data_IF_705569597252
#
_entry.id   IF_705569597252
#
_cell.length_a   1.000
_cell.length_b   1.000
_cell.length_c   1.000
_cell.angle_alpha   90.00
_cell.angle_beta   90.00
_cell.angle_gamma   90.00
#
_symmetry.space_group_name_H-M   'P 1'
#
loop_
_entity.id
_entity.type
_entity.pdbx_description
1 polymer ?
#
# COMPACT_ATOMS: atom_id res chain seq x y z
N UNK A 1 -6.13 21.79 -35.57
CA UNK A 1 -5.56 21.22 -34.59
C UNK A 1 -6.16 21.23 -33.21
N UNK A 2 -6.69 20.04 -32.86
CA UNK A 2 -7.77 19.89 -31.84
C UNK A 2 -6.24 19.77 -30.45
N UNK A 3 -6.11 21.17 -29.98
CA UNK A 3 -5.41 20.98 -28.46
C UNK A 3 -6.34 19.78 -27.44
N UNK A 4 -6.20 18.42 -27.24
CA UNK A 4 -6.09 17.94 -25.83
C UNK A 4 -5.96 18.77 -24.65
N UNK A 5 -6.90 18.98 -23.80
CA UNK A 5 -7.02 19.28 -22.81
C UNK A 5 -6.04 18.55 -21.83
N UNK A 6 -4.75 18.48 -21.52
CA UNK A 6 -4.14 17.72 -20.63
C UNK A 6 -5.08 17.93 -19.28
N UNK A 7 -5.47 16.98 -18.94
CA UNK A 7 -6.32 17.18 -17.90
C UNK A 7 -5.00 17.74 -16.53
N UNK A 8 -6.06 18.77 -16.13
CA UNK A 8 -5.21 19.75 -15.17
C UNK A 8 -4.75 18.98 -13.97
N UNK A 9 -3.85 18.80 -13.17
CA UNK A 9 -3.24 17.66 -12.27
C UNK A 9 -4.34 18.71 -10.63
N UNK A 10 -5.32 18.32 -10.36
CA UNK A 10 -6.00 18.45 -9.48
C UNK A 10 -5.10 18.29 -8.34
N UNK A 11 -3.79 18.53 -7.95
CA UNK A 11 -3.73 18.84 -6.38
C UNK A 11 -4.84 19.85 -5.84
N UNK A 12 -6.12 19.22 -5.41
CA UNK A 12 -6.77 19.28 -3.86
C UNK A 12 -5.94 19.13 -3.00
N UNK A 13 -6.38 19.29 -1.85
CA UNK A 13 -5.88 19.19 -0.48
C UNK A 13 -7.00 17.33 -0.37
N UNK A 14 -6.11 16.28 -0.86
CA UNK A 14 -6.94 15.19 -1.05
C UNK A 14 -6.63 15.26 0.50
N UNK A 15 -8.47 14.42 0.52
CA UNK A 15 -8.27 14.07 1.92
C UNK A 15 -8.06 12.61 2.06
N UNK A 16 -7.33 11.86 1.27
CA UNK A 16 -6.52 10.60 1.11
C UNK A 16 -5.65 10.74 -0.12
N UNK A 17 -4.32 10.78 0.42
CA UNK A 17 -3.67 10.11 -0.37
C UNK A 17 -2.95 9.09 -0.43
N UNK A 18 -2.97 8.60 -1.68
CA UNK A 18 -2.59 7.12 -2.31
C UNK A 18 -1.05 7.59 -2.51
N UNK A 19 0.30 6.46 -2.77
CA UNK A 19 1.60 6.21 -2.76
C UNK A 19 1.93 5.08 -2.89
N UNK A 20 3.05 4.31 -3.56
CA UNK A 20 3.38 3.02 -3.71
C UNK A 20 4.81 3.01 -3.48
N UNK A 21 5.41 4.35 -2.86
CA UNK A 21 7.27 4.46 -2.80
C UNK A 21 7.10 4.97 -1.63
N UNK A 22 6.34 4.91 -0.78
CA UNK A 22 6.43 5.33 0.95
C UNK A 22 7.61 4.57 1.50
N UNK A 23 8.67 5.08 2.30
CA UNK A 23 10.02 4.78 2.77
C UNK A 23 9.65 4.23 4.22
N UNK A 24 9.75 3.17 4.63
CA UNK A 24 9.43 2.77 6.29
C UNK A 24 11.11 2.39 6.75
N UNK A 25 11.12 2.75 7.79
CA UNK A 25 11.96 1.27 8.44
C UNK A 25 11.50 0.29 8.62
N UNK A 26 12.28 -1.14 8.98
CA UNK A 26 11.58 -2.45 9.30
C UNK A 26 11.70 -2.46 10.47
N UNK A 27 10.37 -2.70 11.41
CA UNK A 27 9.78 -2.93 12.47
C UNK A 27 10.82 -3.47 13.28
N UNK A 28 11.40 -4.90 12.69
CA UNK A 28 12.51 -5.89 13.18
C UNK A 28 13.67 -5.00 13.41
N UNK A 29 13.90 -3.86 13.60
CA UNK A 29 15.00 -3.40 14.11
C UNK A 29 16.23 -3.32 13.44
N UNK A 30 16.41 -3.81 11.79
CA UNK A 30 17.60 -3.83 11.40
C UNK A 30 17.89 -3.15 10.27
N UNK A 31 17.24 -1.96 10.94
CA UNK A 31 17.80 -0.43 10.48
C UNK A 31 17.11 -0.69 8.52
N UNK A 32 17.25 -1.93 8.14
CA UNK A 32 16.93 -2.40 6.90
C UNK A 32 15.44 -1.38 6.08
N UNK A 33 15.68 -0.86 4.91
CA UNK A 33 14.45 0.49 4.57
C UNK A 33 13.35 -1.10 3.70
N UNK A 34 12.06 -0.85 3.96
CA UNK A 34 10.58 -1.32 3.45
C UNK A 34 9.80 -0.19 2.54
N UNK A 35 9.14 -0.79 2.08
CA UNK A 35 8.09 0.01 0.85
C UNK A 35 6.70 -0.99 0.84
N UNK A 36 5.89 -0.45 1.03
CA UNK A 36 4.90 -1.02 0.75
C UNK A 36 4.24 -1.21 -0.50
N UNK A 37 3.79 -1.85 -1.13
CA UNK A 37 3.17 -1.56 -3.08
C UNK A 37 1.90 -0.87 -2.94
N UNK A 38 1.09 -0.72 -1.97
CA UNK A 38 0.13 0.82 -1.49
C UNK A 38 0.43 1.19 -0.42
N UNK A 39 0.78 2.58 -0.07
CA UNK A 39 0.20 3.18 1.16
C UNK A 39 -1.14 4.19 1.10
N UNK A 40 -1.83 4.65 2.15
CA UNK A 40 -3.13 4.95 1.56
C UNK A 40 -2.68 6.02 3.24
N UNK A 41 -2.68 7.23 3.20
CA UNK A 41 -2.43 8.33 3.76
C UNK A 41 -4.03 9.08 4.07
N UNK A 42 -4.26 8.74 5.19
CA UNK A 42 -5.92 9.76 5.48
C UNK A 42 -4.89 11.32 5.48
N UNK A 43 -5.82 12.61 5.59
CA UNK A 43 -5.07 14.05 5.53
C UNK A 43 -5.13 14.06 7.05
N UNK A 44 -3.83 14.89 7.85
CA UNK A 44 -3.93 15.02 9.06
C UNK A 44 -4.71 15.76 9.94
N UNK A 45 -5.83 16.33 9.32
CA UNK A 45 -6.92 17.01 9.54
C UNK A 45 -8.14 16.04 10.20
N UNK A 46 -7.98 15.01 9.86
CA UNK A 46 -8.85 13.68 10.20
C UNK A 46 -8.37 12.69 11.23
N UNK A 47 -6.75 12.24 10.35
CA UNK A 47 -6.06 11.45 11.22
C UNK A 47 -4.82 11.93 11.78
N UNK A 48 -4.89 12.53 12.63
CA UNK A 48 -3.63 13.24 13.40
C UNK A 48 -2.37 12.15 13.60
N UNK A 49 -1.14 12.76 13.63
CA UNK A 49 0.00 11.98 13.33
C UNK A 49 -0.26 10.85 14.74
N UNK A 50 0.56 9.66 14.48
CA UNK A 50 0.90 8.78 15.47
C UNK A 50 1.86 9.61 17.03
N UNK A 51 2.03 9.35 18.08
CA UNK A 51 2.82 10.04 18.77
C UNK A 51 4.09 9.24 18.83
N UNK A 52 4.54 8.75 17.93
CA UNK A 52 5.78 8.11 18.16
C UNK A 52 7.24 8.98 18.68
N UNK A 53 8.31 8.59 18.53
CA UNK A 53 9.50 9.29 18.95
C UNK A 53 10.00 10.09 17.72
N UNK A 54 9.99 11.37 17.98
CA UNK A 54 10.57 12.29 16.77
C UNK A 54 11.50 11.70 15.82
N UNK A 55 12.15 11.28 15.88
CA UNK A 55 13.51 10.23 15.46
C UNK A 55 13.02 9.74 13.40
N UNK A 56 12.18 9.99 13.27
CA UNK A 56 11.62 9.26 11.53
C UNK A 56 10.92 10.74 10.87
N UNK A 57 11.00 11.44 12.00
CA UNK A 57 9.93 13.02 10.66
C UNK A 57 11.37 13.65 10.02
N UNK A 58 11.54 12.97 8.46
CA UNK A 58 11.36 13.92 7.41
C UNK A 58 10.63 13.63 6.82
N UNK A 59 9.52 14.90 6.49
CA UNK A 59 9.10 15.64 5.41
C UNK A 59 7.39 15.47 6.00
N UNK A 60 6.92 15.89 6.77
CA UNK A 60 5.60 16.68 6.90
C UNK A 60 4.06 16.17 6.45
N UNK A 61 4.14 14.42 5.76
CA UNK A 61 3.78 13.66 5.76
C UNK A 61 2.72 12.80 6.89
N UNK A 62 1.18 12.38 7.28
CA UNK A 62 1.18 11.32 7.57
C UNK A 62 1.85 9.90 7.27
N UNK A 63 1.82 9.84 8.77
CA UNK A 63 1.79 7.68 8.32
C UNK A 63 0.99 7.71 7.55
N UNK A 64 1.76 6.39 6.70
CA UNK A 64 0.33 5.09 5.91
C UNK A 64 -0.69 4.53 7.33
N UNK A 65 -1.89 4.87 6.56
CA UNK A 65 -2.91 4.30 7.95
C UNK A 65 -2.98 2.88 7.34
N UNK A 66 -3.25 2.83 6.56
CA UNK A 66 -3.92 1.26 5.48
C UNK A 66 -2.52 1.33 4.73
N UNK A 67 -2.34 0.03 4.43
CA UNK A 67 -0.93 -0.94 3.88
C UNK A 67 -1.86 -1.96 2.85
N UNK A 68 -1.27 -1.73 1.25
CA UNK A 68 -2.04 -2.92 0.60
C UNK A 68 -0.87 -3.65 0.11
N UNK A 69 -0.38 -4.96 -0.03
CA UNK A 69 0.32 -5.80 0.00
C UNK A 69 -0.29 -6.46 -1.55
N UNK A 70 0.37 -6.82 -2.46
CA UNK A 70 -0.17 -7.38 -3.85
C UNK A 70 1.11 -8.50 -4.03
N UNK A 71 0.70 -10.03 -3.62
CA UNK A 71 1.47 -11.25 -3.78
C UNK A 71 1.35 -11.57 -5.25
N UNK A 72 1.94 -11.71 -6.15
CA UNK A 72 1.75 -11.87 -7.46
C UNK A 72 2.24 -13.52 -7.44
N UNK A 73 3.86 -13.39 -7.59
CA UNK A 73 4.44 -14.66 -8.34
C UNK A 73 4.83 -15.15 -6.35
N UNK A 74 4.99 -14.37 -5.70
CA UNK A 74 5.37 -14.40 -4.35
C UNK A 74 4.79 -15.65 -3.72
N UNK A 75 5.30 -15.98 -2.35
CA UNK A 75 4.71 -17.30 -1.65
C UNK A 75 3.50 -16.61 -1.11
N UNK A 76 2.38 -16.98 -0.34
CA UNK A 76 1.47 -16.53 0.67
C UNK A 76 2.02 -16.18 1.90
N UNK A 77 3.17 -17.37 2.31
CA UNK A 77 3.86 -16.95 3.52
C UNK A 77 4.38 -15.48 3.44
N UNK A 78 5.03 -15.53 2.22
CA UNK A 78 5.93 -13.95 1.84
C UNK A 78 4.86 -12.99 1.79
N UNK A 79 3.69 -12.64 1.63
CA UNK A 79 2.58 -12.24 1.66
C UNK A 79 2.68 -11.91 3.34
N UNK A 80 2.23 -13.17 3.62
CA UNK A 80 1.56 -12.87 5.23
C UNK A 80 3.04 -12.82 6.19
N UNK A 81 4.18 -12.81 6.23
CA UNK A 81 4.99 -12.22 6.77
C UNK A 81 5.13 -10.16 6.41
N UNK A 82 5.13 -9.42 5.04
CA UNK A 82 5.02 -8.78 5.01
C UNK A 82 3.76 -8.14 5.75
N UNK A 83 2.32 -8.94 5.70
CA UNK A 83 1.37 -8.19 6.50
C UNK A 83 1.86 -8.29 7.93
N UNK A 84 1.99 -9.44 8.58
CA UNK A 84 2.33 -9.13 9.72
C UNK A 84 3.42 -7.98 10.04
N UNK A 85 4.68 -7.67 9.63
CA UNK A 85 5.52 -6.90 9.74
C UNK A 85 4.99 -5.42 10.21
N UNK A 86 4.13 -5.31 9.03
CA UNK A 86 3.58 -4.26 8.88
C UNK A 86 2.38 -3.41 10.26
N UNK A 87 2.10 -4.43 10.61
CA UNK A 87 1.13 -4.61 11.65
C UNK A 87 1.65 -4.50 12.93
N UNK A 88 3.32 -4.23 12.83
CA UNK A 88 4.12 -3.82 14.07
C UNK A 88 3.56 -2.56 14.15
N UNK A 89 4.10 -1.95 12.53
CA UNK A 89 4.12 -0.23 13.05
C UNK A 89 2.91 0.56 13.80
N UNK A 90 2.86 0.85 15.01
CA UNK A 90 1.95 1.33 16.16
C UNK A 90 0.46 2.55 15.38
N UNK A 91 1.53 2.69 14.05
CA UNK A 91 0.61 3.90 13.10
C UNK A 91 -0.30 3.50 11.69
N UNK A 92 -0.02 2.12 11.51
CA UNK A 92 -0.70 1.38 10.59
C UNK A 92 -1.98 0.76 11.17
N UNK A 93 -3.03 0.87 10.83
CA UNK A 93 -4.34 0.55 11.32
C UNK A 93 -4.84 -0.99 10.80
N UNK A 94 -4.95 -0.66 9.45
CA UNK A 94 -5.32 -1.90 8.51
C UNK A 94 -4.03 -2.06 7.19
N UNK A 95 -3.98 -3.65 7.30
CA UNK A 95 -3.43 -4.33 5.96
C UNK A 95 -4.18 -5.34 5.39
N UNK A 96 -4.56 -4.67 3.80
CA UNK A 96 -4.48 -6.06 2.83
C UNK A 96 -3.78 -6.47 2.14
N UNK A 97 -3.71 -7.60 2.47
CA UNK A 97 -2.92 -8.81 1.52
C UNK A 97 -3.66 -9.36 0.20
N UNK A 98 -3.43 -8.99 -0.28
CA UNK A 98 -4.19 -9.52 -1.99
C UNK A 98 -2.73 -10.45 -2.63
N UNK A 99 -3.07 -11.52 -2.75
CA UNK A 99 -2.45 -12.89 -3.25
C UNK A 99 -3.39 -13.14 -4.35
N UNK A 100 -2.51 -12.76 -5.48
CA UNK A 100 -2.69 -13.25 -7.20
C UNK A 100 -2.05 -14.73 -7.48
N UNK A 101 -3.12 -15.68 -7.57
CA UNK A 101 -2.40 -17.08 -7.97
C UNK A 101 -1.94 -17.27 -9.52
N UNK A 102 -1.44 -18.29 -10.07
CA UNK A 102 -1.62 -18.48 -10.82
C UNK A 102 -2.94 -18.58 -11.91
N UNK A 103 -3.00 -18.37 -13.47
CA UNK A 103 -3.90 -18.17 -14.06
C UNK A 103 -4.38 -19.42 -13.82
N UNK A 104 -5.81 -19.76 -14.11
CA UNK A 104 -6.70 -21.10 -14.09
C UNK A 104 -6.86 -21.47 -15.78
N UNK A 105 -6.24 -23.09 -15.25
CA UNK A 105 -6.37 -23.39 -16.97
C UNK A 105 -7.46 -23.35 -17.91
N UNK A 106 -8.49 -22.61 -17.54
CA UNK A 106 -9.85 -21.97 -18.10
C UNK A 106 -9.86 -20.59 -18.49
N UNK A 107 -9.89 -20.59 -19.80
CA UNK A 107 -10.35 -18.93 -19.94
C UNK A 107 -12.06 -18.79 -19.61
N UNK A 108 -11.99 -17.24 -19.41
CA UNK A 108 -13.84 -16.89 -19.02
C UNK A 108 -14.17 -16.77 -20.89
N UNK A 109 -16.08 -16.35 -20.01
CA UNK A 109 -16.24 -15.89 -22.06
C UNK A 109 -15.85 -14.99 -22.95
N UNK A 110 -14.93 -14.07 -22.45
CA UNK A 110 -14.37 -13.22 -22.76
C UNK A 110 -13.13 -13.85 -23.47
N UNK A 111 -12.65 -15.10 -23.76
CA UNK A 111 -10.88 -15.45 -23.93
C UNK A 111 -10.04 -14.72 -23.09
N UNK A 112 -10.11 -14.39 -21.91
CA UNK A 112 -9.44 -13.45 -20.91
C UNK A 112 -9.07 -15.08 -19.54
N UNK A 113 -7.53 -15.69 -19.49
CA UNK A 113 -7.05 -15.99 -18.57
C UNK A 113 -7.22 -15.66 -16.64
N UNK A 114 -8.08 -15.66 -16.45
CA UNK A 114 -8.96 -15.50 -14.98
C UNK A 114 -8.05 -16.14 -13.55
N UNK A 115 -7.01 -14.79 -13.15
CA UNK A 115 -6.50 -15.67 -11.93
C UNK A 115 -7.29 -15.30 -10.80
N UNK A 116 -7.29 -16.88 -10.27
CA UNK A 116 -7.67 -16.51 -8.91
C UNK A 116 -7.02 -15.94 -7.69
N UNK A 117 -8.31 -14.58 -7.06
CA UNK A 117 -7.71 -13.93 -5.99
C UNK A 117 -7.93 -14.00 -4.67
N UNK A 118 -6.95 -13.97 -3.50
CA UNK A 118 -7.52 -14.81 -2.46
C UNK A 118 -6.84 -12.98 -1.16
N UNK A 119 -8.26 -12.42 -0.68
CA UNK A 119 -8.14 -11.02 0.33
C UNK A 119 -7.41 -11.47 1.66
N UNK A 120 -6.80 -11.20 2.22
CA UNK A 120 -6.46 -10.85 3.52
C UNK A 120 -6.83 -9.48 4.54
N UNK A 121 -7.64 -9.47 5.33
CA UNK A 121 -7.59 -8.30 6.43
C UNK A 121 -6.77 -8.60 7.61
#
# INVERSE_FOLDING_TARGET
MSQIPTGGDVHSNEEINIQSNEIHYNPDGSGVKIFPDIAIKPNKSHVPDPTVPIQVLLQGYSHARIVVEIANLQFTDSLTTKYRLWLQETYVRYVLGIKLHTPKDTMDSQEKWLRAMIARL
#
